data_IF_133160293974
#
_entry.id   IF_133160293974
#
_cell.length_a   1.000
_cell.length_b   1.000
_cell.length_c   1.000
_cell.angle_alpha   90.00
_cell.angle_beta   90.00
_cell.angle_gamma   90.00
#
_symmetry.space_group_name_H-M   'P 1'
#
loop_
_entity.id
_entity.type
_entity.pdbx_description
1 polymer ?
#
# COMPACT_ATOMS: atom_id res chain seq x y z
N UNK A 1 51.11 -22.89 0.94
CA UNK A 1 50.76 -21.83 1.34
C UNK A 1 50.07 -22.02 3.02
N UNK A 2 51.08 -21.16 3.75
CA UNK A 2 50.76 -21.24 5.12
C UNK A 2 49.21 -21.27 5.72
N UNK A 3 49.16 -22.11 7.08
CA UNK A 3 47.20 -22.17 7.22
C UNK A 3 46.69 -20.92 8.03
N UNK A 4 47.33 -20.07 7.91
CA UNK A 4 47.01 -18.73 8.69
C UNK A 4 45.98 -17.97 7.05
N UNK A 5 46.87 -17.84 6.31
CA UNK A 5 46.62 -17.73 4.86
C UNK A 5 45.34 -18.43 4.31
N UNK A 6 45.43 -19.69 4.47
CA UNK A 6 44.27 -20.47 4.18
C UNK A 6 43.08 -19.79 4.77
N UNK A 7 42.97 -19.79 5.96
CA UNK A 7 41.68 -19.41 7.04
C UNK A 7 41.31 -17.60 6.55
N UNK A 8 42.76 -16.62 6.65
CA UNK A 8 42.06 -15.54 6.20
C UNK A 8 41.39 -15.54 4.96
N UNK A 9 41.35 -15.90 3.73
CA UNK A 9 41.21 -16.53 2.55
C UNK A 9 39.63 -16.52 2.56
N UNK A 10 39.69 -18.01 3.00
CA UNK A 10 38.20 -18.62 4.21
C UNK A 10 37.16 -17.54 4.50
N UNK A 11 37.78 -16.63 5.44
CA UNK A 11 37.03 -15.48 5.99
C UNK A 11 36.50 -14.26 4.94
N UNK A 12 37.27 -14.19 4.28
CA UNK A 12 37.22 -13.32 3.69
C UNK A 12 35.89 -13.49 2.38
N UNK A 13 36.26 -14.73 1.61
CA UNK A 13 34.92 -15.66 0.46
C UNK A 13 33.82 -15.54 1.65
N UNK A 14 33.73 -16.15 3.38
CA UNK A 14 32.76 -15.58 3.59
C UNK A 14 32.36 -14.28 3.80
N UNK A 15 32.99 -13.52 4.10
CA UNK A 15 32.20 -12.24 4.28
C UNK A 15 31.86 -11.57 3.01
N UNK A 16 31.93 -12.11 1.82
CA UNK A 16 31.63 -11.52 0.16
C UNK A 16 30.25 -12.21 0.26
N UNK A 17 30.53 -13.55 0.40
CA UNK A 17 29.21 -14.23 0.39
C UNK A 17 27.85 -13.70 1.13
N UNK A 18 28.20 -13.91 3.20
CA UNK A 18 27.19 -12.71 3.53
C UNK A 18 26.96 -11.03 3.42
N UNK A 19 27.74 -10.77 2.86
CA UNK A 19 27.63 -8.92 1.96
C UNK A 19 26.24 -9.25 0.92
N UNK A 20 27.02 -10.48 -0.16
CA UNK A 20 25.80 -10.07 -1.02
C UNK A 20 24.66 -11.23 -0.78
N UNK A 21 24.28 -11.60 0.12
CA UNK A 21 23.08 -12.01 0.66
C UNK A 21 22.26 -10.97 1.55
N UNK A 22 22.85 -10.24 2.35
CA UNK A 22 21.98 -9.15 2.68
C UNK A 22 22.08 -8.08 1.57
N UNK A 23 22.93 -7.55 0.65
CA UNK A 23 22.36 -6.92 -0.47
C UNK A 23 21.16 -7.20 -1.12
N UNK A 24 21.18 -8.89 -1.51
CA UNK A 24 20.58 -9.23 -2.65
C UNK A 24 18.81 -9.37 -1.66
N UNK A 25 19.06 -9.97 -0.50
CA UNK A 25 17.53 -10.50 -0.02
C UNK A 25 17.04 -8.60 1.09
N UNK A 26 17.76 -7.54 1.32
CA UNK A 26 17.53 -6.46 1.89
C UNK A 26 17.56 -5.73 1.32
N UNK A 27 18.56 -5.05 0.41
CA UNK A 27 18.85 -4.22 -0.17
C UNK A 27 17.91 -4.29 -1.29
N UNK A 28 18.05 -5.35 -2.63
CA UNK A 28 17.43 -5.83 -3.20
C UNK A 28 15.78 -6.64 -3.53
N UNK A 29 15.14 -6.03 -2.57
CA UNK A 29 13.72 -6.57 -2.47
C UNK A 29 12.86 -6.15 -3.26
N UNK A 30 12.39 -7.07 -4.54
CA UNK A 30 11.55 -6.90 -4.97
C UNK A 30 10.39 -6.19 -4.42
N UNK A 31 10.07 -5.00 -5.75
CA UNK A 31 8.56 -4.41 -5.07
C UNK A 31 7.31 -5.34 -5.49
N UNK A 32 6.78 -5.10 -4.56
CA UNK A 32 5.26 -6.19 -5.15
C UNK A 32 4.91 -5.49 -5.53
N UNK A 33 4.55 -6.33 -7.06
CA UNK A 33 3.43 -5.66 -8.02
C UNK A 33 2.27 -5.76 -7.67
N UNK A 34 1.64 -4.91 -6.80
CA UNK A 34 0.47 -4.62 -6.06
C UNK A 34 -0.69 -4.53 -7.04
N UNK A 35 -0.07 -3.75 -8.17
CA UNK A 35 -1.51 -4.20 -9.33
C UNK A 35 -1.44 -5.30 -9.98
N UNK A 36 -0.14 -6.49 -10.17
CA UNK A 36 -0.67 -7.72 -10.44
C UNK A 36 -1.47 -8.41 -9.29
N UNK A 37 -0.79 -8.29 -7.71
CA UNK A 37 -0.96 -8.61 -6.87
C UNK A 37 -2.86 -8.97 -6.74
N UNK A 38 -2.82 -10.93 -5.84
CA UNK A 38 -4.23 -11.04 -5.35
C UNK A 38 -4.60 -9.97 -4.44
N UNK A 39 -5.60 -10.00 -4.57
CA UNK A 39 -6.00 -8.71 -3.10
C UNK A 39 -6.41 -9.65 -1.73
N UNK A 40 -5.88 -9.66 -0.61
CA UNK A 40 -5.94 -10.23 0.24
C UNK A 40 -7.19 -10.33 0.88
N UNK A 41 -8.03 -9.19 1.05
CA UNK A 41 -9.11 -8.85 1.45
C UNK A 41 -10.15 -7.85 -0.23
N UNK A 42 -11.05 -8.34 0.43
CA UNK A 42 -12.60 -7.53 -0.43
C UNK A 42 -13.51 -7.06 0.36
N UNK A 43 -13.81 -5.87 0.16
CA UNK A 43 -14.41 -5.17 1.27
C UNK A 43 -15.42 -3.84 0.85
N UNK A 44 -16.25 -3.28 1.42
CA UNK A 44 -17.00 -1.48 0.87
C UNK A 44 -16.35 -0.96 1.42
N UNK A 45 -15.63 0.09 0.80
CA UNK A 45 -15.40 1.46 1.39
C UNK A 45 -15.45 1.91 2.88
N UNK A 46 -17.30 1.77 3.18
CA UNK A 46 -17.61 1.69 3.99
C UNK A 46 -17.27 0.81 5.20
N UNK A 47 -16.95 -0.43 5.02
CA UNK A 47 -16.85 -1.55 6.42
C UNK A 47 -15.04 -1.28 6.50
N UNK A 48 -14.38 -0.97 5.61
CA UNK A 48 -12.79 -0.38 5.22
C UNK A 48 -12.90 0.03 6.74
N UNK A 49 -13.75 1.51 6.30
CA UNK A 49 -13.22 2.75 7.32
C UNK A 49 -14.01 2.35 9.02
N UNK A 50 -15.38 1.97 8.27
CA UNK A 50 -15.95 1.50 10.23
C UNK A 50 -14.87 0.34 10.57
N UNK A 51 -14.24 -0.48 9.97
CA UNK A 51 -13.34 -1.24 10.95
C UNK A 51 -11.91 -0.58 11.65
N UNK A 52 -11.36 0.12 11.49
CA UNK A 52 -10.24 1.28 11.46
C UNK A 52 -11.16 2.38 12.66
N UNK A 53 -12.16 2.67 12.64
CA UNK A 53 -12.67 4.41 13.30
C UNK A 53 -13.51 3.44 14.14
N UNK A 54 -13.52 2.20 14.77
CA UNK A 54 -14.04 1.59 15.51
C UNK A 54 -13.07 0.87 16.44
N UNK A 55 -11.79 0.62 15.96
CA UNK A 55 -11.12 0.33 17.05
C UNK A 55 -10.51 -1.37 16.81
N UNK A 56 -11.57 -1.34 15.07
CA UNK A 56 -11.60 -3.20 15.20
C UNK A 56 -10.01 -4.35 14.58
N UNK A 57 -9.19 -3.37 14.31
CA UNK A 57 -7.71 -3.38 13.87
C UNK A 57 -7.31 -4.30 14.81
N UNK A 58 -7.52 -5.92 14.86
CA UNK A 58 -6.80 -6.63 15.76
C UNK A 58 -6.21 -7.80 14.92
N UNK A 59 -5.37 -8.67 15.75
CA UNK A 59 -3.92 -9.37 15.24
C UNK A 59 -5.31 -10.57 14.30
N UNK A 60 -6.47 -10.75 14.95
CA UNK A 60 -7.59 -11.48 14.02
C UNK A 60 -7.78 -10.94 12.57
N UNK A 61 -8.04 -9.40 12.38
CA UNK A 61 -8.85 -9.04 11.21
C UNK A 61 -7.48 -7.54 11.03
N UNK A 62 -6.33 -8.19 10.32
CA UNK A 62 -5.33 -6.81 10.41
C UNK A 62 -5.22 -6.22 8.95
N UNK A 63 -5.47 -5.09 8.36
CA UNK A 63 -5.48 -4.93 7.13
C UNK A 63 -4.09 -4.08 7.52
N UNK A 64 -3.19 -3.50 7.56
CA UNK A 64 -2.23 -3.14 7.67
C UNK A 64 -1.13 -4.23 6.52
N UNK A 65 -0.58 -3.70 5.97
CA UNK A 65 0.19 -4.45 4.91
C UNK A 65 -0.51 -5.18 3.86
N UNK A 66 -1.66 -4.71 3.97
CA UNK A 66 -2.85 -6.10 2.91
C UNK A 66 -2.68 -5.25 1.75
N UNK A 67 -3.23 -6.48 1.00
CA UNK A 67 -3.70 -5.70 -0.49
C UNK A 67 -5.35 -5.93 -0.78
N UNK A 68 -6.16 -5.03 -0.76
CA UNK A 68 -7.07 -4.74 -0.54
C UNK A 68 -7.67 -4.31 -1.96
N UNK A 69 -8.92 -4.87 -2.28
CA UNK A 69 -10.14 -4.76 -2.95
C UNK A 69 -11.19 -3.49 -2.36
N UNK A 70 -11.83 -2.98 -3.07
CA UNK A 70 -12.84 -2.26 -2.31
C UNK A 70 -13.56 -1.76 -3.01
N UNK A 71 -15.02 -1.64 -2.85
CA UNK A 71 -15.81 -0.64 -3.87
C UNK A 71 -16.60 0.65 -3.07
N UNK A 72 -16.72 1.88 -3.80
CA UNK A 72 -17.04 2.89 -2.93
C UNK A 72 -17.40 4.04 -3.80
N UNK A 73 -18.11 4.92 -3.35
CA UNK A 73 -18.07 6.49 -4.40
C UNK A 73 -16.97 7.41 -3.58
N UNK A 74 -16.36 7.73 -4.43
CA UNK A 74 -15.31 8.91 -4.54
C UNK A 74 -15.76 10.48 -4.22
N UNK A 75 -15.63 10.99 -3.28
CA UNK A 75 -16.40 12.03 -2.36
C UNK A 75 -15.33 13.52 -3.13
N UNK A 76 -14.00 13.28 -3.36
CA UNK A 76 -13.66 14.39 -4.10
C UNK A 76 -12.40 13.58 -4.44
N UNK A 77 -11.43 14.51 -5.10
CA UNK A 77 -9.89 14.22 -6.09
C UNK A 77 -9.12 14.91 -5.74
N UNK A 78 -8.06 14.79 -4.97
CA UNK A 78 -7.15 15.49 -4.50
C UNK A 78 -5.73 15.29 -5.77
N UNK A 79 -5.04 16.26 -5.62
CA UNK A 79 -3.88 16.09 -6.81
C UNK A 79 -2.53 16.81 -5.82
N UNK A 80 -1.64 15.85 -5.81
CA UNK A 80 -0.36 16.11 -5.35
C UNK A 80 0.99 15.82 -5.97
N UNK A 81 1.64 16.98 -6.76
CA UNK A 81 2.85 17.11 -7.32
C UNK A 81 1.71 16.03 -9.05
N UNK A 82 2.74 14.80 -9.29
CA UNK A 82 1.70 14.10 -10.64
C UNK A 82 1.02 13.03 -9.93
N UNK A 83 0.59 12.75 -8.84
CA UNK A 83 -0.22 11.81 -8.17
C UNK A 83 -1.60 12.57 -8.08
N UNK A 84 -2.29 11.18 -8.45
CA UNK A 84 -4.12 11.57 -8.11
C UNK A 84 -4.07 11.34 -7.14
N UNK A 85 -4.98 11.62 -5.81
CA UNK A 85 -5.34 10.68 -4.31
C UNK A 85 -6.94 10.94 -4.54
N UNK A 86 -7.87 9.43 -4.82
CA UNK A 86 -8.70 9.76 -4.51
C UNK A 86 -9.37 9.29 -3.06
N UNK A 87 -10.18 10.44 -2.60
CA UNK A 87 -10.74 10.31 -1.32
C UNK A 87 -12.63 10.19 -1.14
N UNK A 88 -12.38 9.06 -0.51
CA UNK A 88 -13.52 8.64 0.31
C UNK A 88 -13.62 9.14 1.84
N UNK A 89 -14.60 10.19 1.97
CA UNK A 89 -15.17 10.79 3.09
C UNK A 89 -16.24 10.33 3.64
N UNK A 90 -16.02 9.59 5.11
CA UNK A 90 -17.03 8.80 5.74
C UNK A 90 -17.32 9.99 7.12
N UNK A 91 -16.55 10.93 7.44
CA UNK A 91 -16.62 11.85 8.54
C UNK A 91 -16.05 12.42 8.27
N UNK A 92 -16.32 14.23 9.36
CA UNK A 92 -15.50 15.36 9.37
C UNK A 92 -14.84 16.05 10.74
N UNK A 93 -14.04 15.55 10.45
CA UNK A 93 -13.25 15.80 12.27
C UNK A 93 -12.91 17.10 12.39
N UNK A 94 -12.23 17.32 13.45
CA UNK A 94 -11.64 19.30 14.13
C UNK A 94 -10.81 19.50 13.20
N UNK A 95 -10.16 18.33 12.15
CA UNK A 95 -8.77 19.05 11.26
C UNK A 95 -9.55 18.34 9.69
N UNK A 96 -10.36 18.32 9.52
CA UNK A 96 -11.32 18.06 8.40
C UNK A 96 -11.53 16.93 8.28
N UNK A 97 -11.85 15.83 6.77
CA UNK A 97 -12.12 15.31 6.21
C UNK A 97 -11.70 13.76 6.58
N UNK A 98 -12.25 12.97 7.35
CA UNK A 98 -12.10 11.88 7.51
C UNK A 98 -12.49 10.32 6.61
N UNK A 99 -11.37 9.55 6.20
CA UNK A 99 -11.68 8.44 5.63
C UNK A 99 -10.43 7.79 4.71
N UNK A 100 -10.70 7.60 3.36
CA UNK A 100 -9.78 6.98 2.87
C UNK A 100 -9.20 7.12 1.88
N UNK A 101 -7.86 7.52 1.87
CA UNK A 101 -6.84 8.27 0.89
C UNK A 101 -6.42 7.20 0.01
N UNK A 102 -6.91 7.34 -1.52
CA UNK A 102 -6.00 6.48 -2.22
C UNK A 102 -4.96 6.80 -3.21
N UNK A 103 -3.92 6.82 -3.34
CA UNK A 103 -3.02 7.41 -3.86
C UNK A 103 -2.55 6.55 -5.20
N UNK A 104 -3.23 6.69 -6.68
CA UNK A 104 -3.41 6.17 -7.31
C UNK A 104 -1.82 5.91 -8.40
N UNK A 105 -1.74 4.52 -8.82
CA UNK A 105 -0.23 4.53 -9.48
C UNK A 105 -0.55 5.37 -10.86
N UNK A 106 0.78 5.95 -10.91
CA UNK A 106 0.26 7.12 -12.53
C UNK A 106 -0.02 6.68 -13.69
N UNK A 107 -0.07 5.35 -13.95
CA UNK A 107 -0.62 4.48 -15.31
C UNK A 107 -2.18 5.06 -14.95
N UNK A 108 -2.20 4.78 -13.81
CA UNK A 108 -4.01 5.09 -13.67
C UNK A 108 -4.69 6.28 -13.55
N UNK A 109 -3.79 7.44 -13.47
CA UNK A 109 -4.29 8.98 -13.71
C UNK A 109 -5.38 9.47 -14.72
N UNK A 110 -4.96 8.86 -15.72
CA UNK A 110 -6.10 9.06 -16.83
C UNK A 110 -7.24 8.38 -16.97
N UNK A 111 -7.52 7.52 -15.90
CA UNK A 111 -8.57 6.97 -15.80
C UNK A 111 -9.71 7.77 -14.88
N UNK A 112 -9.05 8.49 -14.67
CA UNK A 112 -9.48 9.77 -13.47
C UNK A 112 -10.62 10.79 -14.03
N UNK A 113 -10.52 11.28 -15.23
CA UNK A 113 -11.78 11.65 -16.07
C UNK A 113 -12.67 11.25 -16.45
N UNK A 114 -12.59 10.16 -16.17
CA UNK A 114 -13.40 9.18 -17.10
C UNK A 114 -14.66 8.67 -15.60
N UNK A 115 -14.49 8.82 -14.41
CA UNK A 115 -14.70 9.01 -13.26
C UNK A 115 -16.43 9.56 -13.18
N UNK A 116 -17.13 8.57 -12.99
CA UNK A 116 -18.66 8.80 -12.76
C UNK A 116 -18.42 9.59 -11.29
N UNK A 117 -18.70 10.59 -10.85
CA UNK A 117 -18.85 11.22 -9.18
C UNK A 117 -20.28 10.22 -8.59
N UNK A 118 -20.73 9.83 -9.31
CA UNK A 118 -22.30 8.96 -9.01
C UNK A 118 -22.24 7.47 -9.09
N UNK A 119 -21.22 7.32 -9.26
CA UNK A 119 -21.24 5.63 -9.51
C UNK A 119 -20.28 5.20 -8.78
N UNK A 120 -20.13 4.24 -7.79
CA UNK A 120 -19.28 3.46 -7.34
C UNK A 120 -18.44 2.82 -8.01
N UNK A 121 -16.98 2.79 -7.66
CA UNK A 121 -15.81 2.62 -8.09
C UNK A 121 -15.10 1.24 -7.49
N UNK A 122 -14.62 0.38 -8.08
CA UNK A 122 -13.95 -0.50 -7.70
C UNK A 122 -12.02 -0.30 -7.45
N UNK A 123 -11.62 -0.39 -6.76
CA UNK A 123 -9.95 -0.24 -6.47
C UNK A 123 -9.36 -0.96 -5.91
N UNK A 124 -8.07 -1.36 -6.20
CA UNK A 124 -7.33 -2.28 -5.13
C UNK A 124 -5.94 -1.69 -4.93
N UNK A 125 -5.71 -1.64 -4.06
CA UNK A 125 -4.68 -0.72 -2.94
C UNK A 125 -3.57 -1.68 -2.20
N UNK A 126 -2.64 -0.96 -2.07
CA UNK A 126 -1.91 -1.55 -0.84
C UNK A 126 -1.99 -0.87 0.48
N UNK A 127 -2.89 -1.56 1.90
CA UNK A 127 -2.93 -0.71 2.92
C UNK A 127 -1.63 -0.26 3.57
N UNK A 128 -1.35 1.33 3.79
CA UNK A 128 -0.02 1.32 4.73
C UNK A 128 -0.68 1.78 5.97
N UNK A 129 -1.72 1.73 6.39
CA UNK A 129 -2.21 1.79 7.55
C UNK A 129 -3.12 2.57 7.90
N UNK A 130 -3.59 3.04 9.19
CA UNK A 130 -4.37 4.28 9.90
C UNK A 130 -3.82 5.18 10.88
N UNK A 131 -3.91 6.91 10.34
CA UNK A 131 -3.13 7.33 10.99
C UNK A 131 -4.33 8.24 12.09
N UNK A 132 -4.98 7.60 12.74
CA UNK A 132 -6.30 8.30 13.64
C UNK A 132 -6.99 8.81 12.73
N UNK A 133 -7.09 9.33 11.67
CA UNK A 133 -8.23 10.22 10.69
C UNK A 133 -8.59 9.43 9.60
N UNK A 134 -7.41 9.14 8.56
CA UNK A 134 -7.54 8.40 7.31
C UNK A 134 -6.93 7.22 7.43
N UNK A 135 -7.34 5.98 6.48
CA UNK A 135 -6.78 4.89 6.00
C UNK A 135 -6.06 5.10 5.06
N UNK A 136 -4.93 4.51 4.96
CA UNK A 136 -3.68 5.46 3.54
C UNK A 136 -3.88 4.00 2.79
N UNK A 137 -4.21 3.96 1.52
CA UNK A 137 -3.68 2.98 0.62
C UNK A 137 -2.90 3.70 -0.28
N UNK A 138 -2.06 3.19 -0.87
CA UNK A 138 -0.66 3.03 -1.78
C UNK A 138 -1.22 2.52 -3.21
N UNK A 139 -0.10 3.01 -4.21
CA UNK A 139 -0.24 1.89 -5.36
C UNK A 139 -1.50 1.65 -5.82
N UNK A 140 -2.57 2.54 -5.65
CA UNK A 140 -3.66 1.79 -6.25
C UNK A 140 -4.19 2.28 -7.82
N UNK A 141 -4.90 1.01 -7.53
CA UNK A 141 -5.08 0.67 -9.56
C UNK A 141 -6.56 1.18 -9.55
N UNK A 142 -7.36 1.50 -10.28
CA UNK A 142 -9.14 1.02 -10.69
C UNK A 142 -9.07 0.35 -11.69
N UNK A 143 -10.15 -0.69 -10.83
CA UNK A 143 -10.65 -2.37 -11.48
C UNK A 143 -11.68 -1.77 -12.36
N UNK A 144 -11.43 -1.26 -13.55
CA UNK A 144 -12.82 -1.84 -14.88
C UNK A 144 -13.75 -3.14 -14.57
#
# INVERSE_FOLDING_TARGET
>A
MNKWKKFLILALAMGIVAGAYVWFFVYNKPHRDIEKAIPDYTETAENLYAHYANGLNTETKNYDGAVIRFTGKVTKIESVDSLKVLVFVFNEGMFGDEGIRCTLLPSHNKNVPDLNPDQPITIKGFCSGYNGTDIILEQCSIIN
#
